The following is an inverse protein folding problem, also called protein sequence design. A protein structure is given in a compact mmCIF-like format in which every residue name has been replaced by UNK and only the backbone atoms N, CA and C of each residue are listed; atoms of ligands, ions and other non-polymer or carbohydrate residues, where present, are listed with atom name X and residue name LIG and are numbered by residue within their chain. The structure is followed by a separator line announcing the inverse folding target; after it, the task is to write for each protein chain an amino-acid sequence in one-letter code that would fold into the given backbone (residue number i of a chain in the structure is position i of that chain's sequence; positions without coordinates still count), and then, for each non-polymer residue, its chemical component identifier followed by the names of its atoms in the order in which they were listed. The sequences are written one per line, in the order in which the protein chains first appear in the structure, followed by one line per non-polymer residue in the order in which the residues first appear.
data_IF_320742391749
#
_entry.id   IF_320742391749
#
_cell.length_a   1.000
_cell.length_b   1.000
_cell.length_c   1.000
_cell.angle_alpha   90.00
_cell.angle_beta   90.00
_cell.angle_gamma   90.00
#
_symmetry.space_group_name_H-M   'P 1'
#
loop_
_entity.id
_entity.type
_entity.pdbx_description
1 polymer ?
#
# COMPACT_ATOMS: atom_id res chain seq x y z
N UNK A 1 23.19 -8.51 11.65
CA UNK A 1 22.34 -7.62 12.67
C UNK A 1 21.08 -7.66 11.91
N UNK A 2 20.29 -7.55 12.42
CA UNK A 2 18.74 -7.44 12.19
C UNK A 2 17.90 -6.13 11.95
N UNK A 3 18.58 -6.22 10.83
CA UNK A 3 18.42 -4.34 10.34
C UNK A 3 16.79 -3.95 10.11
N UNK A 4 15.96 -4.93 10.07
CA UNK A 4 14.77 -4.68 9.27
C UNK A 4 14.07 -4.10 11.00
N UNK A 5 14.35 -4.37 12.52
CA UNK A 5 14.27 -4.13 13.31
C UNK A 5 14.11 -2.58 13.65
N UNK A 6 15.15 -1.93 12.90
CA UNK A 6 15.60 -0.64 13.09
C UNK A 6 14.74 0.51 12.61
N UNK A 7 13.88 -0.19 11.88
CA UNK A 7 12.53 0.89 11.10
C UNK A 7 11.53 1.70 11.72
N UNK A 8 11.28 0.48 12.77
CA UNK A 8 10.21 1.41 13.74
C UNK A 8 9.98 2.51 14.43
N UNK A 9 11.40 2.94 14.31
CA UNK A 9 12.43 3.94 15.36
C UNK A 9 12.41 5.06 14.91
N UNK A 10 12.34 5.02 13.58
CA UNK A 10 12.88 5.77 12.51
C UNK A 10 11.62 6.95 12.10
N UNK A 11 11.46 8.00 12.70
CA UNK A 11 10.28 8.79 12.78
C UNK A 11 10.42 10.83 12.49
N UNK A 12 11.30 11.25 11.95
CA UNK A 12 12.09 12.23 11.30
C UNK A 12 11.42 12.63 10.47
N UNK A 13 10.47 13.44 10.44
CA UNK A 13 9.56 14.26 9.39
C UNK A 13 8.42 13.12 8.50
N UNK A 14 8.64 11.95 9.16
CA UNK A 14 7.93 10.89 8.59
C UNK A 14 6.51 10.25 9.09
N UNK A 15 6.01 9.39 8.79
CA UNK A 15 4.92 8.88 9.37
C UNK A 15 5.49 7.55 10.34
N UNK A 16 5.44 7.52 11.65
CA UNK A 16 5.77 6.18 12.20
C UNK A 16 5.29 4.82 11.67
N UNK A 17 5.57 3.75 11.09
CA UNK A 17 5.46 2.84 11.24
C UNK A 17 5.60 1.98 12.33
N UNK A 18 4.40 0.69 12.47
CA UNK A 18 4.11 0.00 13.33
C UNK A 18 4.78 -1.58 12.98
N UNK A 19 4.76 -1.93 14.21
CA UNK A 19 5.75 -3.36 14.04
C UNK A 19 4.85 -4.90 13.63
N UNK A 20 3.80 -4.51 13.84
CA UNK A 20 2.98 -5.61 12.91
C UNK A 20 2.94 -5.62 11.93
N UNK A 21 3.38 -4.22 10.72
CA UNK A 21 3.91 -3.81 9.73
C UNK A 21 4.07 -4.91 8.70
N UNK A 22 3.96 -5.63 7.37
CA UNK A 22 4.66 -6.36 6.52
C UNK A 22 5.49 -5.54 6.00
N UNK A 23 7.04 -5.89 5.77
CA UNK A 23 7.66 -4.88 5.30
C UNK A 23 8.56 -5.72 3.82
N UNK A 24 8.69 -5.04 2.79
CA UNK A 24 9.25 -5.54 1.81
C UNK A 24 10.41 -4.08 0.99
N UNK A 25 11.58 -4.30 0.87
CA UNK A 25 12.89 -3.64 0.11
C UNK A 25 12.87 -4.33 -1.12
N UNK A 26 12.39 -3.61 -2.15
CA UNK A 26 12.90 -4.14 -3.93
C UNK A 26 14.19 -3.37 -4.29
N UNK A 27 14.30 -2.67 -3.15
CA UNK A 27 15.86 -1.85 -3.42
C UNK A 27 16.40 -1.57 -2.31
N UNK A 28 17.86 -1.22 -2.18
CA UNK A 28 18.55 -0.79 -0.79
C UNK A 28 17.78 0.63 -0.48
N UNK A 29 17.20 0.93 -1.35
CA UNK A 29 16.69 2.71 -0.90
C UNK A 29 14.76 2.20 -1.20
N UNK A 30 14.22 1.67 -1.99
CA UNK A 30 13.03 2.01 -2.14
C UNK A 30 12.53 0.71 -1.12
N UNK A 31 11.29 1.00 -0.44
CA UNK A 31 10.56 0.05 0.12
C UNK A 31 9.38 0.20 0.86
N UNK A 32 9.02 -0.92 1.25
CA UNK A 32 7.14 -0.63 1.55
C UNK A 32 6.87 -1.31 3.14
N UNK A 33 6.00 -0.35 3.80
CA UNK A 33 5.66 -2.06 4.67
C UNK A 33 4.18 -1.45 4.63
N UNK A 34 3.12 -2.55 4.44
CA UNK A 34 1.81 -2.54 4.63
C UNK A 34 1.24 -2.68 5.72
N UNK A 35 0.31 -2.52 5.42
CA UNK A 35 -0.63 -2.59 6.85
C UNK A 35 -2.10 -3.40 6.35
N UNK A 36 -2.04 -4.17 5.18
CA UNK A 36 -2.87 -5.35 4.64
C UNK A 36 -4.31 -4.75 4.33
N UNK A 37 -4.89 -3.13 4.74
CA UNK A 37 -5.87 -2.35 4.72
C UNK A 37 -5.72 -1.01 4.06
N UNK A 38 -6.23 -1.11 3.25
CA UNK A 38 -6.21 0.70 2.57
C UNK A 38 -7.51 1.17 2.81
N UNK A 39 -7.49 1.91 3.90
CA UNK A 39 -8.96 2.85 4.07
C UNK A 39 -8.85 4.20 3.51
N UNK A 40 -10.35 4.79 3.16
CA UNK A 40 -10.68 5.89 2.27
C UNK A 40 -11.51 7.20 3.52
N UNK A 41 -11.93 6.64 5.13
CA UNK A 41 -12.21 7.12 5.84
C UNK A 41 -11.27 7.66 6.95
N UNK A 42 -9.93 8.18 6.68
CA UNK A 42 -9.21 8.19 7.21
C UNK A 42 -8.35 7.41 8.14
N UNK A 43 -8.58 6.29 8.63
CA UNK A 43 -8.45 5.38 9.58
C UNK A 43 -7.00 4.98 9.26
N UNK A 44 -6.18 4.82 10.43
CA UNK A 44 -4.78 3.94 10.64
C UNK A 44 -4.80 2.86 9.74
N UNK A 45 -4.08 2.93 8.33
CA UNK A 45 -3.67 1.50 7.57
C UNK A 45 -2.94 2.00 6.39
N UNK A 46 -3.60 1.24 5.13
CA UNK A 46 -2.68 1.10 4.22
C UNK A 46 -1.19 0.99 3.54
N UNK A 47 -0.70 1.68 2.46
CA UNK A 47 0.91 1.24 2.42
C UNK A 47 1.67 2.82 2.32
N UNK A 48 3.11 2.42 3.14
CA UNK A 48 4.00 3.63 3.23
C UNK A 48 4.61 2.60 2.68
N UNK A 49 5.47 4.05 2.19
CA UNK A 49 6.83 3.59 1.14
C UNK A 49 8.22 4.89 1.86
N UNK A 50 9.03 4.08 1.36
CA UNK A 50 9.99 5.12 1.79
C UNK A 50 10.98 4.57 0.46
N UNK A 51 11.76 5.70 0.30
CA UNK A 51 12.87 6.12 -1.23
C UNK A 51 14.69 6.14 -0.22
N UNK A 52 14.70 6.23 0.98
CA UNK A 52 15.78 6.58 1.53
C UNK A 52 16.35 5.87 2.66
N UNK A 53 15.91 4.17 2.42
CA UNK A 53 16.66 2.72 2.89
C UNK A 53 15.53 3.26 4.20
N UNK A 54 14.42 2.79 4.44
CA UNK A 54 13.76 3.59 5.63
C UNK A 54 13.83 4.26 6.69
N UNK A 55 14.72 5.57 6.51
CA UNK A 55 14.65 6.31 7.23
C UNK A 55 13.49 7.19 7.40
N UNK A 56 12.59 7.37 6.47
CA UNK A 56 11.52 8.23 6.27
C UNK A 56 10.57 7.38 5.43
N UNK A 57 9.57 7.36 5.99
CA UNK A 57 7.96 6.59 5.35
C UNK A 57 7.18 7.56 4.86
N UNK A 58 6.40 7.55 4.14
CA UNK A 58 5.08 8.69 3.54
C UNK A 58 3.79 7.51 3.41
N UNK A 59 2.95 8.11 3.44
CA UNK A 59 1.41 7.49 2.81
C UNK A 59 1.61 7.41 1.63
N UNK A 60 1.33 6.19 1.07
CA UNK A 60 0.81 5.87 -0.42
C UNK A 60 -0.73 6.05 -1.06
N UNK A 61 -0.53 7.22 -1.60
CA UNK A 61 -1.93 7.52 -2.38
C UNK A 61 -2.54 6.53 -3.47
N UNK A 62 -3.84 6.27 -3.06
CA UNK A 62 -4.57 4.99 -3.98
C UNK A 62 -5.64 5.87 -4.37
N UNK A 63 -5.89 6.02 -6.01
CA UNK A 63 -7.31 6.74 -6.51
C UNK A 63 -7.64 5.41 -6.90
N UNK A 64 -9.46 5.69 -6.26
CA UNK A 64 -9.60 4.65 -6.61
C UNK A 64 -11.62 5.50 -6.35
N UNK A 65 -12.51 5.43 -7.79
CA UNK A 65 -13.12 6.54 -7.83
C UNK A 65 -14.88 5.63 -7.47
N UNK A 66 -14.71 4.81 -7.11
CA UNK A 66 -16.01 3.57 -6.66
C UNK A 66 -16.31 4.24 -5.13
N UNK A 67 -17.60 5.37 -5.00
CA UNK A 67 -18.01 5.52 -3.90
C UNK A 67 -18.56 4.22 -3.22
N UNK A 68 -18.49 4.79 -1.75
CA UNK A 68 -19.49 3.86 -0.55
C UNK A 68 -18.25 2.23 -0.41
N UNK A 69 -16.79 2.17 -0.91
CA UNK A 69 -16.01 1.62 -0.54
C UNK A 69 -15.17 2.02 0.86
N UNK A 70 -15.07 1.32 1.79
CA UNK A 70 -14.78 1.95 2.76
C UNK A 70 -13.19 1.38 2.91
N UNK A 71 -12.72 0.10 2.20
CA UNK A 71 -11.12 -0.16 2.73
C UNK A 71 -11.60 -1.27 0.92
N UNK A 72 -9.84 -1.30 0.71
CA UNK A 72 -9.31 -2.24 0.10
C UNK A 72 -8.57 -3.08 0.46
N UNK A 73 -8.14 -4.60 0.21
CA UNK A 73 -7.27 -5.11 1.11
C UNK A 73 -6.17 -5.43 -0.20
N UNK A 74 -4.93 -5.08 0.70
CA UNK A 74 -4.07 -5.78 -0.15
C UNK A 74 -3.30 -6.88 0.18
N UNK A 75 -3.65 -7.85 -1.32
CA UNK A 75 -2.87 -8.75 -1.57
C UNK A 75 -1.47 -9.33 -1.03
N UNK A 76 -0.73 -8.69 -2.02
CA UNK A 76 0.69 -8.88 -2.26
C UNK A 76 1.65 -7.60 -1.57
N UNK A 77 2.58 -7.31 -1.50
CA UNK A 77 3.40 -6.41 -1.68
C UNK A 77 3.68 -6.07 -2.93
N UNK A 78 4.39 -4.79 -2.94
CA UNK A 78 4.76 -4.14 -4.34
C UNK A 78 5.55 -5.23 -4.96
N UNK A 79 5.72 -5.11 -6.57
CA UNK A 79 6.66 -6.14 -7.24
C UNK A 79 6.55 -5.10 -8.54
N UNK A 80 7.63 -5.44 -8.55
CA UNK A 80 8.04 -4.16 -10.56
C UNK A 80 7.33 -5.69 -11.44
N UNK A 81 7.10 -5.01 -12.80
CA UNK A 81 6.54 -5.58 -14.18
C UNK A 81 6.75 -4.79 -15.19
N UNK A 82 8.07 -5.11 -15.66
CA UNK A 82 8.48 -4.26 -17.18
C UNK A 82 8.70 -2.49 -16.76
N UNK A 83 9.40 -2.39 -16.00
CA UNK A 83 10.05 -1.08 -14.89
C UNK A 83 8.44 -0.43 -14.12
N UNK A 84 7.84 -1.14 -14.69
CA UNK A 84 6.50 -0.34 -12.93
C UNK A 84 6.09 -1.37 -12.34
N UNK A 85 5.66 -0.59 -11.29
CA UNK A 85 5.63 -0.72 -9.61
C UNK A 85 4.42 -1.58 -9.34
N UNK A 86 3.86 -2.19 -9.35
CA UNK A 86 2.09 -2.95 -9.69
C UNK A 86 2.15 -3.71 -7.91
N UNK A 87 1.04 -3.64 -7.45
CA UNK A 87 0.82 -3.81 -6.36
C UNK A 87 -1.12 -4.83 -6.61
N UNK A 88 -1.35 -6.29 -6.00
CA UNK A 88 -2.46 -6.86 -5.86
C UNK A 88 -3.44 -6.46 -4.77
N UNK A 89 -4.69 -6.10 -5.26
CA UNK A 89 -5.34 -5.72 -4.14
C UNK A 89 -6.83 -6.35 -4.30
N UNK A 90 -7.35 -6.57 -3.43
CA UNK A 90 -9.00 -6.68 -3.78
C UNK A 90 -9.83 -5.92 -2.75
N UNK A 91 -10.97 -6.19 -3.60
CA UNK A 91 -12.23 -5.08 -3.20
C UNK A 91 -13.92 -5.43 -2.83
N UNK A 92 -14.25 -5.47 -1.68
CA UNK A 92 -15.14 -6.16 -1.88
C UNK A 92 -16.31 -4.99 -1.88
N UNK A 93 -17.06 -5.12 -3.11
CA UNK A 93 -18.11 -4.03 -3.33
C UNK A 93 -19.28 -4.87 -3.95
N UNK A 94 -20.39 -3.95 -4.27
CA UNK A 94 -21.40 -4.42 -4.84
C UNK A 94 -21.38 -4.65 -5.97
N UNK A 95 -22.09 -5.91 -6.35
CA UNK A 95 -22.70 -6.01 -7.58
C UNK A 95 -23.21 -5.26 -8.52
N UNK A 96 -23.11 -5.42 -9.85
CA UNK A 96 -23.70 -4.45 -11.02
C UNK A 96 -25.55 -4.68 -10.75
N UNK A 97 -25.87 -5.86 -10.78
CA UNK A 97 -26.80 -6.60 -10.64
C UNK A 97 -27.61 -5.87 -9.35
N UNK A 98 -26.85 -5.71 -8.58
CA UNK A 98 -27.84 -5.52 -6.78
C UNK A 98 -28.09 -6.66 -6.19
N UNK A 99 -27.58 -7.79 -6.37
CA UNK A 99 -27.97 -8.95 -6.08
C UNK A 99 -26.41 -9.55 -4.62
N UNK A 100 -26.15 -8.55 -4.23
CA UNK A 100 -25.44 -8.81 -2.97
C UNK A 100 -23.43 -7.81 -3.69
N UNK A 101 -22.83 -8.70 -2.60
CA UNK A 101 -21.72 -8.27 -2.67
C UNK A 101 -20.25 -9.46 -3.27
N UNK A 102 -19.41 -8.73 -3.93
CA UNK A 102 -18.52 -9.87 -3.91
C UNK A 102 -16.73 -9.11 -4.09
N UNK A 103 -16.15 -9.81 -4.17
CA UNK A 103 -14.88 -9.91 -4.00
C UNK A 103 -14.28 -9.58 -5.30
N UNK A 104 -13.88 -8.21 -6.02
CA UNK A 104 -12.89 -8.64 -6.89
C UNK A 104 -11.63 -7.89 -6.90
N UNK A 105 -10.40 -8.35 -7.72
CA UNK A 105 -9.44 -8.52 -8.07
C UNK A 105 -9.37 -7.57 -8.66
N UNK A 106 -8.44 -6.54 -8.17
CA UNK A 106 -7.29 -5.27 -8.58
C UNK A 106 -6.55 -4.79 -8.66
N UNK A 107 -5.54 -4.82 -10.05
CA UNK A 107 -4.28 -3.97 -9.69
C UNK A 107 -4.22 -2.41 -9.88
N UNK A 108 -3.11 -1.85 -8.79
CA UNK A 108 -2.84 -0.25 -9.04
C UNK A 108 -1.61 -0.29 -9.44
N UNK A 109 -0.99 0.78 -10.35
CA UNK A 109 0.25 1.15 -10.59
C UNK A 109 0.52 1.71 -10.36
N UNK A 110 1.57 1.91 -10.22
CA UNK A 110 2.37 3.16 -9.37
C UNK A 110 3.84 3.80 -10.80
N UNK A 111 3.68 5.09 -10.83
CA UNK A 111 4.83 5.49 -11.91
C UNK A 111 6.11 6.46 -10.80
N UNK A 112 5.95 6.52 -9.85
CA UNK A 112 6.28 7.53 -9.02
C UNK A 112 7.03 6.56 -8.17
N UNK A 113 7.55 5.22 -7.81
CA UNK A 113 7.91 4.81 -7.51
C UNK A 113 7.04 4.51 -5.94
N UNK A 114 6.41 4.51 -6.17
CA UNK A 114 4.86 3.86 -5.43
C UNK A 114 4.16 5.00 -4.29
N UNK A 115 4.61 5.96 -4.91
CA UNK A 115 3.99 7.09 -3.69
C UNK A 115 2.76 7.74 -4.31
N UNK A 116 2.28 7.64 -5.91
CA UNK A 116 0.89 7.71 -6.07
C UNK A 116 0.44 6.51 -7.19
N UNK A 117 -0.75 5.95 -6.73
CA UNK A 117 -1.14 4.85 -7.27
C UNK A 117 -3.10 4.38 -7.93
N UNK A 118 -3.11 4.09 -9.40
CA UNK A 118 -4.01 4.49 -10.14
C UNK A 118 -4.23 3.09 -10.71
N UNK A 119 -5.26 2.74 -10.73
CA UNK A 119 -5.78 1.38 -11.35
C UNK A 119 -5.22 1.00 -12.74
N UNK A 120 -4.45 -0.09 -12.71
CA UNK A 120 -4.06 -0.65 -14.30
C UNK A 120 -4.86 -0.60 -15.01
#
# INVERSE_FOLDING_TARGET
MDGGKNFYYITDGSIQVKSDARYEFLTRNLGFASYDKIYFDGRVGGLKVTSDGGKTFYDANFIYKNTGIEFITIEDLPYYEEDTLKIKCSVYEKRDDGSGYEDKKIIFISKDKGLNWQLQ
#
